data_IF_867793906547
#
_entry.id   IF_867793906547
#
_cell.length_a   1.000
_cell.length_b   1.000
_cell.length_c   1.000
_cell.angle_alpha   90.00
_cell.angle_beta   90.00
_cell.angle_gamma   90.00
#
_symmetry.space_group_name_H-M   'P 1'
#
loop_
_entity.id
_entity.type
_entity.pdbx_description
1 polymer ?
#
# COMPACT_ATOMS: atom_id res chain seq x y z
N UNK A 1 -1.67 -30.51 -2.06
CA UNK A 1 -1.45 -29.86 -1.04
C UNK A 1 -2.30 -30.68 0.22
N UNK A 2 -2.08 -31.05 1.37
CA UNK A 2 -3.59 -31.27 2.20
C UNK A 2 -4.28 -30.46 2.27
N UNK A 3 -5.84 -31.28 2.54
CA UNK A 3 -6.80 -29.82 2.54
C UNK A 3 -6.52 -28.91 3.71
N UNK A 4 -6.72 -27.81 3.23
CA UNK A 4 -7.14 -26.72 4.75
C UNK A 4 -8.23 -26.69 5.51
N UNK A 5 -9.00 -27.22 4.61
CA UNK A 5 -10.74 -27.46 5.49
C UNK A 5 -10.86 -27.62 6.92
N UNK A 6 -10.94 -26.99 8.46
CA UNK A 6 -11.72 -27.06 9.47
C UNK A 6 -9.82 -26.31 10.15
N UNK A 7 -9.17 -26.06 9.32
CA UNK A 7 -7.46 -25.62 10.54
C UNK A 7 -7.74 -24.02 10.74
N UNK A 8 -6.63 -23.70 11.34
CA UNK A 8 -6.54 -22.65 11.78
C UNK A 8 -6.26 -21.70 10.88
N UNK A 9 -5.29 -22.65 9.34
CA UNK A 9 -4.95 -21.58 8.33
C UNK A 9 -5.71 -21.50 7.69
N UNK A 10 -6.97 -22.46 7.55
CA UNK A 10 -8.02 -21.79 6.86
C UNK A 10 -8.50 -20.19 6.77
N UNK A 11 -8.83 -20.40 7.91
CA UNK A 11 -9.40 -19.34 9.20
C UNK A 11 -8.20 -17.95 8.87
N UNK A 12 -7.24 -18.20 8.88
CA UNK A 12 -5.68 -17.77 8.58
C UNK A 12 -5.82 -16.76 6.94
N UNK A 13 -6.42 -17.90 6.63
CA UNK A 13 -6.37 -17.23 4.96
C UNK A 13 -7.62 -16.54 4.69
N UNK A 14 -8.62 -16.66 5.29
CA UNK A 14 -10.01 -16.08 5.24
C UNK A 14 -9.87 -14.35 5.98
N UNK A 15 -9.37 -14.46 6.77
CA UNK A 15 -9.19 -13.48 8.03
C UNK A 15 -8.16 -12.29 6.88
N UNK A 16 -7.27 -12.86 6.41
CA UNK A 16 -6.07 -12.28 5.58
C UNK A 16 -6.94 -11.82 4.15
N UNK A 17 -7.74 -12.13 3.65
CA UNK A 17 -8.04 -11.58 2.45
C UNK A 17 -9.33 -10.63 2.79
N UNK A 18 -9.78 -11.14 3.96
CA UNK A 18 -10.58 -9.74 4.66
C UNK A 18 -10.44 -8.66 4.30
N UNK A 19 -9.27 -8.61 5.50
CA UNK A 19 -8.31 -7.48 5.54
C UNK A 19 -7.50 -6.78 4.21
N UNK A 20 -6.81 -7.63 3.26
CA UNK A 20 -6.43 -7.38 2.08
C UNK A 20 -7.71 -6.55 1.59
N UNK A 21 -8.26 -7.35 1.14
CA UNK A 21 -9.90 -6.45 0.40
C UNK A 21 -10.44 -5.13 1.18
N UNK A 22 -10.01 -5.17 2.54
CA UNK A 22 -10.61 -3.96 3.02
C UNK A 22 -9.97 -2.62 2.89
N UNK A 23 -8.06 -3.07 3.04
CA UNK A 23 -7.48 -2.82 2.69
C UNK A 23 -6.97 -1.56 1.10
N UNK A 24 -7.49 -2.40 0.24
CA UNK A 24 -7.57 -2.44 -1.30
C UNK A 24 -8.49 -1.36 -1.57
N UNK A 25 -9.38 -1.46 -0.32
CA UNK A 25 -10.74 -0.09 -1.16
C UNK A 25 -10.22 0.71 0.01
N UNK A 26 -9.61 1.18 1.24
CA UNK A 26 -9.45 2.28 1.69
C UNK A 26 -8.13 2.98 1.31
N UNK A 27 -7.41 2.01 0.25
CA UNK A 27 -6.16 2.73 -0.24
C UNK A 27 -6.48 3.57 -1.88
N UNK A 28 -8.07 2.72 -2.57
CA UNK A 28 -8.89 3.20 -3.47
C UNK A 28 -9.03 4.85 -2.73
N UNK A 29 -10.00 4.65 -1.60
CA UNK A 29 -10.12 6.42 -1.16
C UNK A 29 -9.16 7.10 -0.68
N UNK A 30 -8.01 6.58 -0.34
CA UNK A 30 -7.11 7.17 -0.03
C UNK A 30 -6.49 8.00 -0.80
N UNK A 31 -6.56 7.36 -2.02
CA UNK A 31 -5.50 7.92 -3.54
C UNK A 31 -6.44 8.63 -3.90
N UNK A 32 -7.78 8.75 -4.10
CA UNK A 32 -9.04 9.93 -4.79
C UNK A 32 -8.90 11.41 -3.49
N UNK A 33 -8.67 10.88 -2.04
CA UNK A 33 -8.22 12.05 -1.48
C UNK A 33 -6.87 13.09 -1.43
N UNK A 34 -6.14 12.13 -1.73
CA UNK A 34 -4.62 12.60 -2.00
C UNK A 34 -4.53 13.36 -3.33
N UNK A 35 -5.74 12.73 -4.55
CA UNK A 35 -5.80 14.02 -5.93
C UNK A 35 -6.35 14.94 -5.68
N UNK A 36 -7.32 15.25 -4.40
CA UNK A 36 -8.26 16.21 -4.46
C UNK A 36 -6.95 17.40 -3.38
N UNK A 37 -6.00 16.57 -2.61
CA UNK A 37 -5.32 17.60 -2.34
C UNK A 37 -4.35 18.01 -3.14
N UNK A 38 -4.33 17.86 -4.25
CA UNK A 38 -3.33 18.44 -5.16
C UNK A 38 -1.73 17.96 -5.23
N UNK A 39 -1.93 15.60 -4.61
CA UNK A 39 -0.84 15.05 -4.70
C UNK A 39 -0.86 13.65 -5.59
N UNK A 40 -0.65 14.05 -6.80
CA UNK A 40 -0.69 13.05 -8.12
C UNK A 40 -0.25 12.30 -7.80
N UNK A 41 1.31 12.18 -7.25
CA UNK A 41 2.47 11.07 -7.06
C UNK A 41 1.92 10.01 -6.16
N UNK A 42 1.27 11.12 -5.05
CA UNK A 42 0.78 10.43 -3.62
C UNK A 42 -0.62 9.30 -3.96
N UNK A 43 -1.62 9.81 -4.86
CA UNK A 43 -2.56 9.20 -5.59
C UNK A 43 -2.06 8.16 -6.25
N UNK A 44 -1.32 8.24 -6.89
CA UNK A 44 -0.98 7.16 -7.77
C UNK A 44 -0.20 6.01 -6.87
N UNK A 45 0.51 6.20 -6.03
CA UNK A 45 1.11 5.59 -5.24
C UNK A 45 0.31 4.51 -4.51
N UNK A 46 -0.65 5.42 -3.72
CA UNK A 46 -1.77 4.45 -3.16
C UNK A 46 -3.09 3.61 -4.18
N UNK A 47 -3.27 3.92 -5.19
CA UNK A 47 -3.50 2.97 -6.48
C UNK A 47 -2.81 1.90 -6.92
N UNK A 48 -1.43 2.46 -7.21
CA UNK A 48 -0.23 1.03 -6.84
C UNK A 48 -0.58 -0.02 -5.91
N UNK A 49 0.24 0.51 -4.43
CA UNK A 49 -0.17 -0.52 -3.66
C UNK A 49 -1.84 -1.20 -3.59
N UNK A 50 -2.93 -0.58 -3.44
CA UNK A 50 -4.51 -1.06 -3.63
C UNK A 50 -4.47 -2.24 -4.86
N UNK A 51 -3.66 -2.39 -6.05
CA UNK A 51 -3.86 -3.24 -6.93
C UNK A 51 -2.27 -4.07 -6.51
N UNK A 52 -2.22 -4.20 -5.47
CA UNK A 52 -0.81 -5.16 -4.88
C UNK A 52 -1.41 -5.87 -3.52
N UNK A 53 -2.26 -5.09 -2.67
CA UNK A 53 -3.22 -6.05 -1.99
C UNK A 53 -4.26 -6.79 -3.27
N UNK A 54 -4.65 -6.31 -4.25
CA UNK A 54 -5.74 -7.06 -4.85
C UNK A 54 -4.97 -8.44 -5.10
N UNK A 55 -3.65 -8.44 -5.37
CA UNK A 55 -2.92 -9.62 -5.92
C UNK A 55 -2.57 -10.71 -4.68
N UNK A 56 -2.45 -10.02 -3.56
CA UNK A 56 -2.25 -10.67 -1.93
C UNK A 56 -3.77 -11.14 -1.83
N UNK A 57 -4.81 -10.54 -1.55
CA UNK A 57 -6.14 -11.23 -1.62
C UNK A 57 -6.44 -12.10 -2.49
N UNK A 58 -6.12 -12.31 -3.93
CA UNK A 58 -6.50 -13.28 -4.82
C UNK A 58 -5.66 -14.30 -4.43
N UNK A 59 -4.11 -13.98 -4.37
CA UNK A 59 -3.21 -15.64 -3.35
C UNK A 59 -4.03 -16.41 -2.55
N UNK A 60 -4.29 -15.17 -1.75
CA UNK A 60 -4.90 -15.99 -0.49
C UNK A 60 -6.04 -16.67 -0.74
N UNK A 61 -7.46 -16.34 -1.41
CA UNK A 61 -8.74 -16.68 -1.83
C UNK A 61 -8.15 -17.73 -2.44
N UNK A 62 -7.24 -17.83 -3.46
CA UNK A 62 -7.22 -19.44 -4.12
C UNK A 62 -6.56 -20.97 -2.99
N UNK A 63 -6.22 -19.94 -2.03
CA UNK A 63 -5.88 -21.51 -1.03
C UNK A 63 -7.20 -21.90 -0.53
N UNK A 64 -8.28 -21.06 -0.36
CA UNK A 64 -9.67 -21.55 -0.18
C UNK A 64 -10.35 -22.53 -0.79
N UNK A 65 -10.92 -24.07 -0.02
CA UNK A 65 -11.47 -24.69 -0.81
C UNK A 65 -12.98 -24.70 -0.88
N UNK A 66 -13.44 -23.37 -0.64
CA UNK A 66 -15.17 -23.42 -1.16
C UNK A 66 -15.74 -23.34 0.22
N UNK A 67 -17.14 -23.03 0.33
CA UNK A 67 -18.01 -22.93 1.66
C UNK A 67 -17.95 -21.91 2.49
N UNK A 68 -18.84 -21.71 3.62
CA UNK A 68 -18.83 -21.12 4.48
C UNK A 68 -18.03 -20.82 5.74
N UNK A 69 -17.26 -20.14 6.31
CA UNK A 69 -16.28 -20.17 7.46
C UNK A 69 -16.67 -18.81 8.12
N UNK A 70 -16.49 -18.90 9.36
CA UNK A 70 -16.59 -17.52 10.45
C UNK A 70 -15.61 -17.51 11.10
N UNK A 71 -14.92 -16.46 10.88
CA UNK A 71 -14.05 -15.64 11.70
C UNK A 71 -14.22 -14.33 12.23
N UNK A 72 -13.36 -14.26 13.75
CA UNK A 72 -13.55 -12.85 14.05
C UNK A 72 -12.40 -12.11 14.24
N UNK A 73 -12.19 -11.25 13.57
CA UNK A 73 -11.32 -10.34 13.38
C UNK A 73 -11.81 -8.46 13.59
N UNK A 74 -10.50 -7.77 14.11
CA UNK A 74 -11.13 -6.64 14.01
C UNK A 74 -10.28 -5.58 12.92
N UNK A 75 -11.18 -4.72 12.26
CA UNK A 75 -11.13 -3.76 11.14
C UNK A 75 -11.15 -2.42 11.44
N UNK A 76 -10.38 -1.26 10.63
CA UNK A 76 -10.32 -0.10 10.99
C UNK A 76 -11.67 0.00 10.69
N UNK A 77 -12.72 0.89 11.55
CA UNK A 77 -14.00 1.48 11.15
C UNK A 77 -13.74 2.52 11.22
N UNK A 78 -12.89 2.68 9.30
CA UNK A 78 -13.24 4.19 8.96
C UNK A 78 -11.59 4.93 9.77
N UNK A 79 -11.20 6.19 9.26
CA UNK A 79 -11.90 6.99 8.45
C UNK A 79 -11.40 7.59 7.34
N UNK A 80 -11.71 8.12 6.60
CA UNK A 80 -11.09 8.94 5.40
C UNK A 80 -10.46 10.34 5.82
N UNK A 81 -9.48 10.75 6.29
CA UNK A 81 -8.69 11.60 6.81
C UNK A 81 -8.14 12.60 6.10
N UNK A 82 -7.48 13.83 6.32
CA UNK A 82 -6.18 14.00 5.01
C UNK A 82 -5.32 13.04 4.66
N UNK A 83 -4.90 13.80 3.59
CA UNK A 83 -3.24 12.82 3.17
C UNK A 83 -2.46 12.11 3.97
N UNK A 84 -2.39 12.91 5.32
CA UNK A 84 -0.78 12.95 5.96
C UNK A 84 -1.81 12.16 7.51
N UNK A 85 -2.73 11.88 7.44
CA UNK A 85 -3.81 10.99 8.04
C UNK A 85 -3.73 9.55 7.75
N UNK A 86 -4.16 9.59 5.91
CA UNK A 86 -4.59 8.49 5.70
C UNK A 86 -3.06 7.59 5.35
N UNK A 87 -2.28 8.19 4.87
CA UNK A 87 -0.39 7.55 5.26
C UNK A 87 -0.38 7.69 6.15
N UNK A 88 -0.18 7.75 7.60
CA UNK A 88 -0.26 7.31 8.69
C UNK A 88 -0.57 6.05 8.94
N UNK A 89 -2.30 6.48 8.71
CA UNK A 89 -3.26 4.85 8.93
C UNK A 89 -2.89 3.75 8.52
N UNK A 90 -2.43 4.24 6.85
CA UNK A 90 -1.79 3.28 5.62
C UNK A 90 -0.47 2.35 6.44
N UNK A 91 0.25 3.21 7.07
CA UNK A 91 1.82 2.82 7.32
C UNK A 91 1.61 1.83 8.77
N UNK A 92 0.74 2.36 9.45
CA UNK A 92 0.02 1.26 10.83
C UNK A 92 -0.83 -0.12 10.41
N UNK A 93 -1.54 0.35 9.82
CA UNK A 93 -2.00 -1.49 8.96
C UNK A 93 -0.95 -2.30 7.94
N UNK A 94 -0.49 -1.61 7.25
CA UNK A 94 0.99 -2.20 6.47
C UNK A 94 1.96 -2.92 8.18
N UNK A 95 2.26 -2.18 9.14
CA UNK A 95 3.08 -2.42 9.71
C UNK A 95 2.63 -3.50 11.35
N UNK A 96 1.43 -3.39 11.20
CA UNK A 96 0.69 -4.63 11.67
C UNK A 96 0.57 -5.92 11.43
N UNK A 97 0.20 -5.88 9.78
CA UNK A 97 0.32 -6.86 8.92
C UNK A 97 2.15 -7.36 9.13
N UNK A 98 2.85 -7.18 8.28
CA UNK A 98 4.33 -7.53 8.40
C UNK A 98 5.05 -7.52 9.97
N UNK A 99 4.74 -7.78 10.52
CA UNK A 99 5.26 -7.66 12.30
C UNK A 99 4.19 -8.57 12.93
N UNK A 100 3.06 -8.68 12.89
CA UNK A 100 2.06 -9.43 13.70
C UNK A 100 1.51 -10.62 13.37
N UNK A 101 0.50 -9.81 12.14
CA UNK A 101 -0.58 -11.04 11.96
C UNK A 101 0.47 -12.03 10.13
N UNK A 102 0.91 -12.10 9.51
CA UNK A 102 1.46 -12.36 8.48
C UNK A 102 2.61 -13.55 8.91
N UNK A 103 3.37 -12.93 10.35
CA UNK A 103 4.28 -13.67 11.04
C UNK A 103 3.61 -14.81 11.83
N UNK A 104 2.72 -14.63 12.73
CA UNK A 104 1.75 -15.37 13.27
C UNK A 104 1.28 -15.75 12.12
N UNK A 105 0.58 -15.84 11.08
CA UNK A 105 -0.25 -17.15 10.01
C UNK A 105 0.71 -17.80 9.40
N UNK A 106 1.52 -17.32 9.07
CA UNK A 106 3.00 -17.94 8.66
C UNK A 106 3.29 -19.46 9.84
N UNK A 107 3.77 -19.14 11.06
CA UNK A 107 3.93 -20.12 11.98
C UNK A 107 2.77 -20.98 12.63
N UNK A 108 1.34 -20.65 12.24
CA UNK A 108 0.09 -21.52 11.73
C UNK A 108 0.16 -22.57 10.73
N UNK A 109 0.44 -21.50 9.25
CA UNK A 109 0.45 -22.99 8.37
C UNK A 109 1.61 -23.81 8.52
N UNK A 110 3.05 -23.40 9.10
CA UNK A 110 3.94 -24.19 9.54
C UNK A 110 3.86 -25.46 10.09
N UNK A 111 3.20 -25.18 11.13
CA UNK A 111 3.06 -25.97 12.66
C UNK A 111 1.72 -26.92 12.13
N UNK A 112 0.56 -26.79 11.43
CA UNK A 112 -0.24 -27.43 10.58
C UNK A 112 0.32 -28.55 8.97
N UNK A 113 1.46 -27.76 9.00
CA UNK A 113 2.28 -29.00 7.59
C UNK A 113 2.18 -28.04 6.42
N UNK A 114 1.63 -26.21 6.75
CA UNK A 114 1.47 -26.11 5.24
C UNK A 114 2.55 -24.95 4.60
N UNK A 115 3.66 -25.40 4.32
CA UNK A 115 4.94 -25.07 4.07
C UNK A 115 4.90 -24.26 3.06
N UNK A 116 3.72 -24.09 1.75
CA UNK A 116 3.41 -23.00 0.81
C UNK A 116 3.05 -21.72 1.06
N UNK A 117 1.77 -22.25 1.92
CA UNK A 117 1.13 -21.09 2.19
C UNK A 117 2.06 -20.56 3.81
N UNK A 118 2.60 -20.85 4.32
CA UNK A 118 3.35 -20.03 5.62
C UNK A 118 4.56 -19.69 4.48
N UNK A 119 5.14 -19.95 3.31
CA UNK A 119 5.95 -19.13 2.62
C UNK A 119 5.91 -18.08 2.01
N UNK A 120 4.34 -18.12 1.41
CA UNK A 120 3.58 -17.32 0.74
C UNK A 120 3.49 -16.11 1.68
N UNK A 121 2.75 -16.76 2.97
CA UNK A 121 2.73 -15.06 4.32
C UNK A 121 3.63 -14.71 4.50
N UNK A 122 4.92 -15.49 4.50
CA UNK A 122 6.67 -14.30 4.74
C UNK A 122 6.67 -13.67 3.35
N UNK A 123 6.34 -13.97 2.49
CA UNK A 123 6.99 -13.36 1.17
C UNK A 123 6.12 -12.27 1.15
N UNK A 124 4.36 -12.06 1.48
CA UNK A 124 3.61 -10.79 1.42
C UNK A 124 4.51 -10.30 2.28
N UNK A 125 4.30 -10.70 3.99
CA UNK A 125 4.86 -9.64 5.13
C UNK A 125 6.25 -8.77 4.44
N UNK A 126 7.22 -9.46 3.58
CA UNK A 126 8.11 -8.15 3.26
C UNK A 126 7.77 -7.50 2.26
N UNK A 127 6.58 -7.42 1.30
CA UNK A 127 5.98 -6.39 0.20
C UNK A 127 5.19 -5.49 1.23
N UNK A 128 4.50 -5.69 2.61
CA UNK A 128 3.92 -4.96 3.38
C UNK A 128 4.79 -4.35 4.31
N UNK A 129 6.06 -4.65 4.54
CA UNK A 129 6.87 -3.48 5.34
C UNK A 129 7.78 -2.69 4.03
N UNK A 130 7.92 -2.88 3.04
CA UNK A 130 7.98 -2.10 1.56
C UNK A 130 7.02 -1.04 1.76
N UNK A 131 5.61 -1.78 1.71
CA UNK A 131 4.73 -0.40 1.43
C UNK A 131 4.68 0.20 2.83
N UNK A 132 4.85 -0.20 3.84
CA UNK A 132 4.83 0.79 5.32
C UNK A 132 6.01 1.98 5.16
N UNK A 133 7.46 1.57 4.53
CA UNK A 133 8.30 1.92 4.64
C UNK A 133 8.35 3.56 3.52
N UNK A 134 7.28 2.88 2.13
CA UNK A 134 6.96 4.07 1.22
C UNK A 134 6.12 5.18 1.63
N UNK A 135 4.89 4.56 2.60
CA UNK A 135 3.63 5.78 3.04
C UNK A 135 4.94 6.42 4.66
N UNK A 136 5.42 5.84 5.15
CA UNK A 136 6.02 6.96 6.34
C UNK A 136 6.82 7.70 5.39
N UNK A 137 7.62 7.45 4.33
CA UNK A 137 8.61 8.86 3.27
C UNK A 137 7.92 9.68 2.75
N UNK A 138 6.60 8.77 2.36
CA UNK A 138 5.71 10.57 2.00
C UNK A 138 5.32 11.14 3.20
N UNK A 139 4.69 10.03 4.18
CA UNK A 139 4.24 10.99 4.95
C UNK A 139 5.29 11.89 5.57
N UNK A 140 6.24 11.79 6.04
CA UNK A 140 7.22 12.77 5.94
C UNK A 140 7.50 14.24 5.20
N UNK A 141 7.66 13.88 3.84
CA UNK A 141 7.72 15.04 2.97
C UNK A 141 6.41 15.94 3.11
N UNK A 142 5.37 15.20 3.35
CA UNK A 142 3.92 16.02 3.48
C UNK A 142 3.95 16.98 5.13
N UNK A 143 4.18 16.31 6.23
CA UNK A 143 4.62 16.80 7.38
C UNK A 143 5.89 18.07 6.91
N UNK A 144 6.80 18.04 6.55
CA UNK A 144 7.77 18.60 6.29
C UNK A 144 7.99 19.97 5.02
N UNK A 145 6.35 20.09 4.64
CA UNK A 145 6.20 20.42 3.37
C UNK A 145 7.27 20.06 1.98
N UNK A 146 8.19 18.91 1.62
CA UNK A 146 8.97 18.53 0.85
C UNK A 146 8.73 17.94 -0.29
N UNK A 147 7.29 17.80 -0.30
CA UNK A 147 6.60 17.33 -1.48
C UNK A 147 6.94 17.95 -2.56
N UNK A 148 7.35 19.29 -2.99
CA UNK A 148 7.58 19.96 -4.11
C UNK A 148 8.97 20.88 -4.26
N UNK A 149 9.05 20.91 -3.30
CA UNK A 149 10.74 21.59 -2.74
C UNK A 149 11.24 20.68 -2.26
N UNK A 150 12.80 20.73 -2.36
CA UNK A 150 13.89 20.02 -1.88
C UNK A 150 15.54 20.64 -1.55
N UNK A 151 15.90 20.91 -0.22
CA UNK A 151 17.05 21.45 -0.40
C UNK A 151 18.43 21.77 -0.94
N UNK A 152 17.92 20.68 -2.13
CA UNK A 152 19.40 20.83 -3.15
C UNK A 152 18.29 20.85 -4.61
N UNK A 153 19.27 21.10 -5.65
CA UNK A 153 18.85 20.99 -7.04
C UNK A 153 18.75 19.71 -7.09
N UNK A 154 17.18 19.44 -8.09
CA UNK A 154 16.71 18.05 -8.28
C UNK A 154 16.69 18.25 -9.77
N UNK A 155 16.11 16.56 -9.79
CA UNK A 155 14.86 16.57 -11.35
C UNK A 155 14.01 16.37 -11.10
N UNK A 156 12.76 17.32 -11.55
CA UNK A 156 11.54 16.83 -11.26
C UNK A 156 10.83 16.33 -12.06
N UNK A 157 10.37 15.38 -12.10
CA UNK A 157 9.28 14.85 -13.69
C UNK A 157 7.90 15.49 -13.57
N UNK A 158 6.87 16.05 -14.69
CA UNK A 158 5.43 16.11 -14.90
C UNK A 158 4.91 14.64 -15.05
N UNK A 159 3.94 14.19 -14.42
CA UNK A 159 3.77 12.72 -14.91
C UNK A 159 2.37 13.08 -15.70
N UNK A 160 1.89 14.02 -16.11
CA UNK A 160 1.01 13.88 -16.97
C UNK A 160 1.63 14.08 -18.28
N UNK A 161 2.84 14.93 -18.27
CA UNK A 161 3.82 14.94 -20.21
C UNK A 161 4.85 14.30 -20.27
N UNK A 162 5.47 14.15 -19.00
CA UNK A 162 7.35 13.84 -18.64
C UNK A 162 8.07 14.88 -18.70
N UNK A 163 7.30 16.31 -18.98
CA UNK A 163 8.26 17.10 -18.85
C UNK A 163 8.96 17.41 -17.40
N UNK A 164 10.73 17.33 -17.88
CA UNK A 164 12.13 17.23 -16.69
C UNK A 164 12.21 18.65 -16.63
N UNK A 165 12.02 19.35 -14.91
CA UNK A 165 12.55 20.59 -14.60
C UNK A 165 13.45 19.85 -13.40
N UNK A 166 14.48 20.82 -13.95
CA UNK A 166 16.02 21.21 -12.84
C UNK A 166 16.00 22.56 -11.85
N UNK A 167 15.76 22.20 -11.03
CA UNK A 167 15.48 23.01 -9.79
C UNK A 167 15.32 22.42 -8.59
N UNK A 168 15.55 23.43 -7.19
CA UNK A 168 15.11 22.74 -6.03
C UNK A 168 14.01 22.95 -6.04
N UNK A 169 12.65 23.61 -6.83
CA UNK A 169 11.09 23.32 -6.39
C UNK A 169 10.75 22.73 -8.11
N UNK A 170 9.64 22.32 -8.05
CA UNK A 170 8.92 22.10 -9.24
C UNK A 170 8.19 23.45 -9.38
N UNK A 171 7.63 23.27 -10.75
CA UNK A 171 7.44 25.39 -11.24
C UNK A 171 5.80 24.64 -10.63
N UNK A 172 5.45 25.67 -10.32
CA UNK A 172 4.01 26.08 -10.27
C UNK A 172 2.83 25.60 -11.29
N UNK A 173 3.40 25.88 -12.66
CA UNK A 173 2.43 25.43 -13.38
C UNK A 173 3.57 24.27 -14.85
N UNK A 174 3.03 23.41 -15.06
CA UNK A 174 4.29 22.48 -16.32
C UNK A 174 4.19 23.82 -17.64
N UNK A 175 5.14 24.08 -17.57
CA UNK A 175 5.51 25.04 -19.36
C UNK A 175 5.14 23.89 -20.90
N UNK A 176 4.97 23.00 -20.44
CA UNK A 176 4.72 21.45 -21.46
C UNK A 176 3.23 21.50 -21.44
N UNK A 177 2.74 21.06 -20.73
CA UNK A 177 1.31 20.90 -20.73
C UNK A 177 0.45 21.65 -19.97
N UNK A 178 0.82 23.00 -19.33
CA UNK A 178 0.25 23.54 -18.32
C UNK A 178 -1.10 22.89 -17.10
N UNK A 179 -0.34 21.76 -16.78
CA UNK A 179 -1.10 21.32 -15.50
C UNK A 179 -0.09 21.54 -14.05
N UNK A 180 -0.50 21.68 -13.09
CA UNK A 180 -0.64 22.57 -12.22
C UNK A 180 0.60 21.62 -11.13
N UNK A 181 1.54 22.01 -10.38
CA UNK A 181 2.87 21.73 -9.75
C UNK A 181 2.93 20.40 -9.02
N UNK A 182 1.07 20.34 -9.09
CA UNK A 182 0.37 18.93 -7.97
C UNK A 182 0.99 17.59 -9.25
N UNK A 183 1.22 17.33 -10.24
CA UNK A 183 1.72 16.34 -11.34
C UNK A 183 2.64 16.11 -11.33
N UNK A 184 3.45 16.89 -10.35
CA UNK A 184 5.00 17.06 -10.03
C UNK A 184 5.59 15.95 -9.31
N UNK A 185 6.64 15.02 -9.58
CA UNK A 185 7.11 13.94 -8.78
C UNK A 185 8.63 14.20 -9.03
N UNK A 186 9.37 13.54 -8.18
CA UNK A 186 11.18 13.41 -8.41
C UNK A 186 11.34 12.72 -9.65
N UNK A 187 12.23 12.68 -10.35
CA UNK A 187 12.80 11.61 -11.70
C UNK A 187 13.19 10.88 -10.71
N UNK A 188 12.74 9.67 -11.61
CA UNK A 188 13.45 8.19 -10.61
C UNK A 188 13.73 7.11 -12.29
N UNK A 189 15.29 6.57 -11.57
CA UNK A 189 15.57 5.69 -13.05
C UNK A 189 16.36 4.50 -12.46
N UNK A 190 14.85 3.63 -12.89
CA UNK A 190 15.21 2.20 -12.44
C UNK A 190 15.19 1.46 -13.44
N UNK A 191 16.10 1.75 -14.67
CA UNK A 191 15.96 0.35 -15.51
C UNK A 191 17.49 0.14 -16.24
#
# INVERSE_FOLDING_TARGET
MKSVKGTRTEKNLLASFAGESQARMRYNYFSSQAKKEGFEQISFIFSDTADNEKEHAKRFFKFLEGGEVEITAAYPAGIIGNTAENLKAAAAGENLEHTVLYPEAAKVADDEGFEEIATVFREIAKVEKEHEKRYLKLLKNVETGQVFTKPSVVRWRCRNCGYVHEGAEAPELCPACAHPQAYYELLAENY
#
